data_IF_240247895490
#
_entry.id   IF_240247895490
#
_cell.length_a   1.000
_cell.length_b   1.000
_cell.length_c   1.000
_cell.angle_alpha   90.00
_cell.angle_beta   90.00
_cell.angle_gamma   90.00
#
_symmetry.space_group_name_H-M   'P 1'
#
loop_
_entity.id
_entity.type
_entity.pdbx_description
1 polymer ?
#
# COMPACT_ATOMS: atom_id res chain seq x y z
N UNK A 1 -40.41 -72.12 -24.36
CA UNK A 1 -38.69 -72.02 -23.77
C UNK A 1 -38.26 -70.69 -24.70
N UNK A 2 -37.86 -69.42 -23.70
CA UNK A 2 -36.51 -69.00 -22.92
C UNK A 2 -36.90 -68.77 -21.36
N UNK A 3 -36.42 -69.02 -20.39
CA UNK A 3 -36.54 -68.08 -19.43
C UNK A 3 -35.50 -67.69 -18.89
N UNK A 4 -35.11 -66.16 -19.16
CA UNK A 4 -34.16 -65.36 -18.78
C UNK A 4 -33.56 -65.23 -17.44
N UNK A 5 -32.37 -65.79 -16.52
CA UNK A 5 -31.91 -65.79 -15.37
C UNK A 5 -32.28 -64.36 -14.67
N UNK A 6 -33.46 -63.89 -13.94
CA UNK A 6 -33.44 -62.76 -13.11
C UNK A 6 -32.22 -62.31 -12.47
N UNK A 7 -31.60 -63.11 -11.92
CA UNK A 7 -30.35 -63.38 -11.02
C UNK A 7 -28.79 -61.99 -11.87
N UNK A 8 -28.76 -61.77 -13.33
CA UNK A 8 -27.66 -61.34 -13.53
C UNK A 8 -28.27 -59.57 -13.95
N UNK A 9 -29.51 -59.71 -13.80
CA UNK A 9 -30.14 -58.21 -13.99
C UNK A 9 -30.04 -57.56 -13.13
N UNK A 10 -29.71 -57.82 -11.76
CA UNK A 10 -29.75 -57.35 -10.63
C UNK A 10 -28.52 -56.50 -10.31
N UNK A 11 -27.49 -57.53 -10.50
CA UNK A 11 -25.77 -57.37 -10.71
C UNK A 11 -25.71 -56.07 -11.18
N UNK A 12 -26.27 -55.98 -12.40
CA UNK A 12 -25.42 -55.09 -13.57
C UNK A 12 -26.06 -53.97 -13.11
N UNK A 13 -27.12 -53.43 -12.80
CA UNK A 13 -27.92 -52.20 -11.95
C UNK A 13 -26.98 -52.34 -10.59
N UNK A 14 -26.77 -52.78 -10.14
CA UNK A 14 -25.74 -51.26 -8.67
C UNK A 14 -24.69 -51.83 -9.23
N UNK A 15 -23.86 -52.09 -9.90
CA UNK A 15 -22.94 -51.87 -10.42
C UNK A 15 -22.53 -50.57 -11.41
N UNK A 16 -23.93 -50.17 -12.10
CA UNK A 16 -23.55 -49.11 -13.00
C UNK A 16 -24.32 -47.89 -11.87
N UNK A 17 -24.97 -48.22 -11.47
CA UNK A 17 -25.08 -47.03 -10.37
C UNK A 17 -23.94 -46.60 -8.78
N UNK A 18 -23.20 -47.86 -9.14
CA UNK A 18 -21.88 -47.14 -8.33
C UNK A 18 -21.01 -46.73 -9.14
N UNK A 19 -20.60 -46.81 -10.37
CA UNK A 19 -20.02 -45.92 -11.64
C UNK A 19 -20.37 -45.17 -11.90
N UNK A 20 -21.81 -44.69 -11.52
CA UNK A 20 -22.58 -43.21 -11.46
C UNK A 20 -22.17 -42.53 -10.70
N UNK A 21 -22.27 -42.80 -9.26
CA UNK A 21 -22.03 -42.19 -8.43
C UNK A 21 -20.46 -42.04 -8.19
N UNK A 22 -19.56 -42.46 -8.69
CA UNK A 22 -18.14 -42.56 -8.56
C UNK A 22 -17.60 -41.30 -9.74
N UNK A 23 -18.29 -41.48 -11.26
CA UNK A 23 -18.49 -40.45 -12.30
C UNK A 23 -19.22 -38.53 -11.52
N UNK A 24 -20.09 -39.17 -10.73
CA UNK A 24 -20.78 -37.46 -9.92
C UNK A 24 -19.47 -37.30 -8.97
N UNK A 25 -19.21 -38.16 -8.00
CA UNK A 25 -18.64 -37.31 -7.06
C UNK A 25 -16.95 -37.13 -8.01
N UNK A 26 -16.56 -37.56 -8.53
CA UNK A 26 -14.97 -37.31 -9.29
C UNK A 26 -15.18 -35.70 -9.71
N UNK A 27 -16.70 -35.89 -10.71
CA UNK A 27 -16.74 -34.60 -11.37
C UNK A 27 -16.75 -32.90 -10.44
N UNK A 28 -17.47 -34.07 -9.46
CA UNK A 28 -17.66 -32.70 -8.27
C UNK A 28 -16.28 -32.43 -7.68
N UNK A 29 -15.50 -33.12 -7.37
CA UNK A 29 -13.90 -33.15 -6.89
C UNK A 29 -13.49 -32.06 -7.73
N UNK A 30 -13.29 -32.40 -9.02
CA UNK A 30 -12.71 -31.69 -10.28
C UNK A 30 -13.28 -30.21 -10.56
N UNK A 31 -15.02 -29.75 -10.12
CA UNK A 31 -15.04 -28.89 -10.22
C UNK A 31 -14.69 -27.79 -9.14
N UNK A 32 -15.05 -28.45 -7.37
CA UNK A 32 -14.10 -27.61 -6.51
C UNK A 32 -12.75 -27.66 -6.43
N UNK A 33 -11.84 -28.08 -7.27
CA UNK A 33 -10.40 -28.25 -7.38
C UNK A 33 -10.49 -26.72 -8.19
N UNK A 34 -11.28 -26.81 -9.52
CA UNK A 34 -10.89 -25.98 -10.32
C UNK A 34 -11.24 -24.39 -9.54
N UNK A 35 -12.36 -24.50 -8.95
CA UNK A 35 -12.79 -23.21 -8.35
C UNK A 35 -11.64 -22.60 -7.11
N UNK A 36 -11.49 -23.68 -6.90
CA UNK A 36 -10.33 -23.32 -5.32
C UNK A 36 -8.95 -22.66 -6.10
N UNK A 37 -8.65 -23.48 -6.77
CA UNK A 37 -7.41 -22.78 -7.82
C UNK A 37 -8.00 -21.27 -8.23
N UNK A 38 -9.14 -20.99 -9.08
CA UNK A 38 -8.89 -19.46 -9.52
C UNK A 38 -9.72 -18.31 -8.28
N UNK A 39 -10.08 -18.75 -7.20
CA UNK A 39 -10.00 -18.29 -5.70
C UNK A 39 -8.63 -18.02 -5.79
N UNK A 40 -7.98 -18.79 -5.57
CA UNK A 40 -6.30 -18.77 -4.84
C UNK A 40 -5.46 -17.69 -6.04
N UNK A 41 -6.02 -18.15 -7.22
CA UNK A 41 -5.47 -16.92 -8.49
C UNK A 41 -5.98 -15.36 -8.23
N UNK A 42 -7.58 -15.42 -7.91
CA UNK A 42 -8.02 -14.19 -7.78
C UNK A 42 -7.34 -13.41 -6.29
N UNK A 43 -7.02 -14.22 -5.17
CA UNK A 43 -6.55 -13.65 -4.07
C UNK A 43 -5.06 -13.27 -4.53
N UNK A 44 -4.18 -13.77 -5.23
CA UNK A 44 -2.85 -13.42 -5.57
C UNK A 44 -2.63 -12.13 -6.10
N UNK A 45 -4.07 -12.25 -7.35
CA UNK A 45 -4.23 -10.66 -7.63
C UNK A 45 -4.56 -9.49 -6.88
N UNK A 46 -5.40 -9.82 -6.15
CA UNK A 46 -5.79 -9.05 -5.35
C UNK A 46 -4.65 -8.39 -3.83
N UNK A 47 -4.27 -9.28 -3.59
CA UNK A 47 -2.86 -8.62 -3.10
C UNK A 47 -1.75 -8.20 -3.55
N UNK A 48 -1.69 -8.45 -4.51
CA UNK A 48 -0.40 -7.40 -5.72
C UNK A 48 -0.71 -6.32 -5.82
N UNK A 49 -2.57 -6.04 -6.06
CA UNK A 49 -3.05 -4.83 -6.60
C UNK A 49 -2.49 -4.17 -4.99
N UNK A 50 -3.26 -4.64 -3.95
CA UNK A 50 -3.40 -4.17 -2.50
C UNK A 50 -1.79 -3.81 -2.53
N UNK A 51 -0.87 -4.41 -2.74
CA UNK A 51 0.80 -3.92 -2.25
C UNK A 51 1.20 -3.59 -3.23
N UNK A 52 0.48 -2.94 -4.52
CA UNK A 52 0.77 -1.81 -5.57
C UNK A 52 0.42 -1.02 -5.26
N UNK A 53 -0.62 -0.53 -4.56
CA UNK A 53 -1.94 0.46 -3.81
C UNK A 53 -0.82 1.10 -2.86
N UNK A 54 -0.94 0.27 -1.71
CA UNK A 54 -0.11 0.98 -0.41
C UNK A 54 0.77 1.27 -1.21
N UNK A 55 2.04 0.73 -1.78
CA UNK A 55 3.10 1.45 -2.61
C UNK A 55 2.71 2.81 -2.79
N UNK A 56 1.93 3.08 -3.95
CA UNK A 56 1.85 4.18 -4.85
C UNK A 56 1.14 5.29 -3.36
N UNK A 57 0.27 4.45 -2.31
CA UNK A 57 -0.21 5.54 -1.39
C UNK A 57 1.37 5.82 -0.60
N UNK A 58 2.24 5.04 -0.23
CA UNK A 58 3.23 5.70 0.45
C UNK A 58 4.21 6.37 -0.05
N UNK A 59 4.50 6.28 -1.88
CA UNK A 59 5.28 7.18 -2.83
C UNK A 59 4.51 8.22 -2.71
N UNK A 60 3.36 8.33 -2.60
CA UNK A 60 2.40 9.75 -2.41
C UNK A 60 2.45 10.40 -1.43
N UNK A 61 2.91 9.88 -0.53
CA UNK A 61 3.40 10.40 1.14
C UNK A 61 4.75 11.33 1.28
N UNK A 62 5.45 10.84 -0.12
CA UNK A 62 6.65 11.89 -0.72
C UNK A 62 6.19 12.24 -2.16
N UNK A 63 5.77 13.65 -2.19
CA UNK A 63 5.37 14.61 -3.27
C UNK A 63 7.24 14.04 -3.89
N UNK A 64 7.29 13.54 -5.10
CA UNK A 64 8.94 13.60 -5.45
C UNK A 64 9.13 14.49 -6.45
N UNK A 65 8.38 15.41 -6.85
CA UNK A 65 8.78 16.73 -6.87
C UNK A 65 8.89 17.65 -6.28
N UNK A 66 8.32 17.91 -5.09
CA UNK A 66 9.05 18.41 -3.94
C UNK A 66 10.74 17.83 -3.17
N UNK A 67 10.62 16.29 -3.10
CA UNK A 67 11.89 15.80 -3.31
C UNK A 67 13.08 16.32 -4.58
N UNK A 68 13.28 15.91 -5.36
CA UNK A 68 13.75 16.05 -6.59
C UNK A 68 14.28 17.65 -6.37
N UNK A 69 13.10 18.61 -6.27
CA UNK A 69 13.56 20.36 -5.80
C UNK A 69 14.23 20.20 -4.77
N UNK A 70 14.15 19.52 -3.92
CA UNK A 70 14.55 20.08 -2.68
C UNK A 70 16.40 19.44 -2.35
N UNK A 71 16.58 18.58 -3.34
CA UNK A 71 17.81 17.75 -3.44
C UNK A 71 18.40 18.87 -4.18
N UNK A 72 17.84 19.27 -5.73
CA UNK A 72 18.49 20.12 -6.13
C UNK A 72 18.58 21.55 -5.62
N UNK A 73 17.93 22.29 -5.05
CA UNK A 73 18.24 23.41 -3.79
C UNK A 73 19.25 23.33 -2.63
N UNK A 74 19.38 21.99 -2.21
CA UNK A 74 20.93 21.75 -1.59
C UNK A 74 21.69 21.37 -2.18
N UNK A 75 21.83 20.93 -3.81
CA UNK A 75 22.96 20.85 -4.48
C UNK A 75 23.40 22.39 -4.79
N UNK A 76 22.46 23.31 -4.92
CA UNK A 76 23.15 24.72 -5.32
C UNK A 76 23.55 25.14 -3.98
N UNK A 77 22.76 25.06 -2.75
CA UNK A 77 23.54 25.71 -1.40
C UNK A 77 24.79 24.86 -1.40
N UNK A 78 25.11 23.33 -1.81
CA UNK A 78 26.23 22.61 -1.11
C UNK A 78 27.50 23.81 -2.11
N UNK A 79 27.32 24.26 -3.10
CA UNK A 79 28.18 25.33 -3.61
C UNK A 79 28.62 26.60 -2.97
N UNK A 80 27.28 27.30 -2.56
CA UNK A 80 27.35 29.08 -2.56
C UNK A 80 26.69 29.07 -1.20
N UNK A 81 27.01 27.64 -0.11
CA UNK A 81 26.82 28.70 1.06
C UNK A 81 26.57 26.84 2.01
N UNK A 82 28.07 26.41 2.52
CA UNK A 82 28.17 24.86 2.97
C UNK A 82 27.16 24.74 4.21
N UNK A 83 27.14 26.03 4.86
CA UNK A 83 26.91 26.16 6.30
C UNK A 83 24.96 26.14 6.32
N UNK A 84 24.54 26.86 5.43
CA UNK A 84 23.25 26.66 4.99
C UNK A 84 22.77 25.22 4.49
N UNK A 85 23.51 24.52 3.63
CA UNK A 85 23.40 23.26 2.81
C UNK A 85 23.24 22.37 4.10
N UNK A 86 24.42 22.18 5.58
CA UNK A 86 24.25 21.62 6.38
C UNK A 86 22.65 21.57 6.88
N UNK A 87 21.98 22.40 7.09
CA UNK A 87 21.24 22.89 7.85
C UNK A 87 19.95 22.80 6.95
N UNK A 88 19.74 23.14 5.91
CA UNK A 88 19.11 22.59 4.98
C UNK A 88 18.77 20.87 4.79
N UNK A 89 19.84 20.65 5.09
CA UNK A 89 19.76 18.80 4.57
C UNK A 89 19.33 18.19 6.60
N UNK A 90 19.38 19.04 7.03
CA UNK A 90 19.00 18.20 8.79
C UNK A 90 17.51 18.60 8.86
N UNK A 91 17.40 19.35 8.12
CA UNK A 91 15.32 20.17 8.16
C UNK A 91 14.91 19.58 7.42
N UNK A 92 15.59 19.00 5.69
CA UNK A 92 14.68 18.05 5.14
C UNK A 92 14.65 16.90 5.86
N UNK A 93 15.50 16.41 6.05
CA UNK A 93 16.05 14.92 7.05
C UNK A 93 14.79 14.76 8.03
N UNK A 94 14.35 15.90 8.66
CA UNK A 94 13.35 16.19 9.64
C UNK A 94 11.91 16.05 8.88
N UNK A 95 11.82 17.35 7.96
CA UNK A 95 10.71 16.89 7.68
C UNK A 95 10.10 15.41 6.78
N UNK A 96 11.23 15.04 6.07
CA UNK A 96 10.97 13.17 6.26
C UNK A 96 10.33 12.42 6.51
N UNK A 97 11.26 12.71 7.53
CA UNK A 97 10.89 11.64 8.74
C UNK A 97 9.68 11.47 9.56
N UNK A 98 9.48 12.75 9.52
CA UNK A 98 8.17 13.21 10.11
C UNK A 98 7.09 12.49 9.22
N UNK A 99 7.24 13.32 7.82
CA UNK A 99 5.74 12.71 7.30
C UNK A 99 6.02 11.28 6.60
N UNK A 100 6.48 10.27 7.20
CA UNK A 100 6.78 9.11 6.55
C UNK A 100 6.22 8.63 7.87
N UNK A 101 6.12 9.06 9.10
CA UNK A 101 5.39 8.53 10.63
C UNK A 101 3.98 8.14 10.48
N UNK A 102 3.88 6.98 10.92
CA UNK A 102 2.52 6.91 11.06
C UNK A 102 1.57 6.83 12.32
N UNK A 103 1.81 8.43 12.89
CA UNK A 103 1.05 8.49 13.97
C UNK A 103 -0.30 8.87 13.78
N UNK A 104 -1.29 8.49 14.47
CA UNK A 104 -3.14 8.96 13.91
C UNK A 104 -3.35 10.71 15.11
N UNK A 105 -2.38 10.16 15.98
CA UNK A 105 -2.60 11.90 17.41
C UNK A 105 -0.89 12.20 17.44
N UNK A 106 -1.52 13.44 17.13
CA UNK A 106 0.13 14.16 17.58
C UNK A 106 -0.58 15.40 18.71
N UNK A 107 0.72 16.30 18.99
CA UNK A 107 0.55 17.32 19.77
C UNK A 107 0.38 18.42 19.13
N UNK A 108 0.03 19.47 19.23
CA UNK A 108 0.48 20.94 18.77
C UNK A 108 1.62 21.08 18.52
N UNK A 109 2.39 20.99 19.21
CA UNK A 109 3.72 21.18 19.76
C UNK A 109 4.91 20.52 18.28
N UNK A 110 4.21 19.11 18.37
CA UNK A 110 4.98 17.93 17.24
C UNK A 110 5.04 18.73 15.70
N UNK A 111 2.86 19.10 16.02
CA UNK A 111 2.94 19.59 14.55
C UNK A 111 3.32 21.15 14.32
N UNK A 112 3.67 21.94 14.92
CA UNK A 112 4.24 23.24 15.01
C UNK A 112 5.11 23.23 14.55
N UNK A 113 5.95 22.21 15.12
CA UNK A 113 7.81 22.22 14.96
C UNK A 113 7.91 21.51 13.47
N UNK A 114 7.41 20.26 13.06
CA UNK A 114 6.88 19.96 11.48
C UNK A 114 6.71 21.23 11.00
N UNK A 115 5.81 22.08 10.80
CA UNK A 115 5.11 22.93 9.89
C UNK A 115 6.33 24.14 9.76
N UNK A 116 7.19 24.62 10.99
CA UNK A 116 8.20 25.52 10.93
C UNK A 116 9.26 25.27 10.16
N UNK A 117 9.54 24.15 10.47
CA UNK A 117 10.68 23.22 9.41
C UNK A 117 10.38 23.23 8.12
N UNK A 118 9.20 22.85 7.73
CA UNK A 118 8.58 22.94 6.13
C UNK A 118 8.50 24.48 5.90
N UNK A 119 8.07 25.61 6.50
CA UNK A 119 8.31 26.59 6.19
C UNK A 119 9.54 26.91 5.85
N UNK A 120 10.74 26.76 6.60
CA UNK A 120 11.83 27.01 6.59
C UNK A 120 12.88 26.81 5.19
N UNK A 121 12.39 25.40 4.99
CA UNK A 121 12.99 24.66 3.44
C UNK A 121 12.37 25.12 2.36
N UNK A 122 10.81 25.92 2.46
CA UNK A 122 10.40 26.88 1.69
C UNK A 122 10.74 28.15 1.41
N UNK A 123 11.18 28.57 2.77
CA UNK A 123 11.48 30.08 2.74
C UNK A 123 12.77 29.98 1.67
N UNK A 124 13.90 29.26 1.53
CA UNK A 124 15.58 28.91 1.54
C UNK A 124 14.93 29.01 0.03
N UNK A 125 13.92 27.85 -0.64
CA UNK A 125 13.82 27.98 -1.65
C UNK A 125 13.02 28.70 -2.35
N UNK A 126 12.62 29.66 -2.10
CA UNK A 126 11.90 30.88 -2.46
C UNK A 126 12.27 32.02 -2.68
N UNK A 127 13.00 31.76 -1.91
CA UNK A 127 13.41 33.65 -0.90
C UNK A 127 12.42 34.44 -0.78
N UNK A 128 12.71 35.82 -1.27
CA UNK A 128 11.71 36.60 -0.70
C UNK A 128 10.14 36.43 -1.59
N UNK A 129 10.45 35.38 -2.28
CA UNK A 129 9.18 35.15 -3.02
C UNK A 129 7.96 34.70 -2.23
N UNK A 130 8.37 34.16 -1.39
CA UNK A 130 7.49 33.54 -0.21
C UNK A 130 7.62 34.32 1.17
N UNK A 131 6.69 34.49 1.84
CA UNK A 131 6.56 35.19 3.73
C UNK A 131 5.50 34.58 3.79
N UNK A 132 6.20 34.08 5.36
CA UNK A 132 5.20 33.98 6.11
C UNK A 132 4.84 34.42 7.46
N UNK A 133 3.41 34.20 8.13
CA UNK A 133 3.35 35.26 8.80
C UNK A 133 2.48 34.07 10.03
N UNK A 134 3.16 33.69 11.30
CA UNK A 134 2.68 32.97 12.23
C UNK A 134 1.40 33.40 12.95
N UNK A 135 0.46 33.13 13.38
CA UNK A 135 -0.53 33.68 14.04
C UNK A 135 -0.94 32.83 15.20
N UNK A 136 -0.75 32.40 16.25
CA UNK A 136 -0.76 31.79 17.15
C UNK A 136 -1.27 32.34 18.77
N UNK A 137 -3.07 31.59 18.99
CA UNK A 137 -3.45 32.13 20.22
C UNK A 137 -2.31 31.87 21.60
N UNK A 138 -2.17 32.92 22.63
CA UNK A 138 -1.53 32.71 23.41
C UNK A 138 -1.94 31.30 24.35
N UNK A 139 -3.10 31.34 24.65
CA UNK A 139 -3.41 30.05 25.03
C UNK A 139 -3.23 28.15 24.81
N UNK A 140 -2.66 28.65 23.72
CA UNK A 140 -2.38 27.25 22.45
C UNK A 140 -0.21 26.93 22.95
N UNK A 141 0.46 28.40 23.68
CA UNK A 141 1.24 28.37 23.50
C UNK A 141 1.73 28.39 24.90
N UNK A 142 2.13 26.89 25.43
CA UNK A 142 2.45 25.88 26.54
C UNK A 142 3.54 25.15 27.24
#
# INVERSE_FOLDING_TARGET
>A
MLRYPQRFIHGGMFRDYFLAIVVLLSSQLIYLSHKQQKTALENETLQAEYMKTRFMALKNQVDPHFLFNSLNTLSSLIKTDAGKAQEYVQQLSYVFRYTLQNKEVITLEEELKFTLAYCHLMKIRFGESLQFALHIDEKYIK
#
